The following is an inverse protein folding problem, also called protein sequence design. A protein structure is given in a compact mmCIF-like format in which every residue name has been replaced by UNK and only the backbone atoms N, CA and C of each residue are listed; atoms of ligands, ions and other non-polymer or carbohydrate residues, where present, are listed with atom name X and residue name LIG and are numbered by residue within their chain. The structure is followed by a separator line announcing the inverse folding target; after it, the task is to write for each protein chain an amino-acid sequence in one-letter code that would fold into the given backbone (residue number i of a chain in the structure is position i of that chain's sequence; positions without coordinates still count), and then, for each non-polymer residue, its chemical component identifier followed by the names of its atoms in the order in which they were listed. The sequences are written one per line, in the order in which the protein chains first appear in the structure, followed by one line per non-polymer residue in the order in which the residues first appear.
data_IF_885044286017
#
_entry.id   IF_885044286017
#
_cell.length_a   1.000
_cell.length_b   1.000
_cell.length_c   1.000
_cell.angle_alpha   90.00
_cell.angle_beta   90.00
_cell.angle_gamma   90.00
#
_symmetry.space_group_name_H-M   'P 1'
#
loop_
_entity.id
_entity.type
_entity.pdbx_description
1 polymer ?
#
# COMPACT_ATOMS: atom_id res chain seq x y z
N UNK A 1 -0.93 6.59 -13.61
CA UNK A 1 -0.14 5.30 -13.54
C UNK A 1 1.41 5.53 -12.38
N UNK A 2 0.88 4.56 -11.48
CA UNK A 2 1.94 4.94 -9.92
C UNK A 2 2.91 3.89 -10.20
N UNK A 3 4.28 4.46 -9.58
CA UNK A 3 5.59 3.47 -9.77
C UNK A 3 5.89 3.33 -8.63
N UNK A 4 7.00 2.53 -8.63
CA UNK A 4 7.85 1.64 -7.44
C UNK A 4 8.21 3.49 -6.86
N UNK A 5 8.65 4.02 -7.31
CA UNK A 5 9.16 5.72 -6.93
C UNK A 5 7.79 6.26 -5.81
N UNK A 6 6.77 6.12 -6.32
CA UNK A 6 5.51 6.78 -5.79
C UNK A 6 5.04 6.20 -4.81
N UNK A 7 5.14 4.63 -4.62
CA UNK A 7 4.63 4.05 -3.45
C UNK A 7 5.55 4.14 -2.31
N UNK A 8 6.55 4.11 -2.89
CA UNK A 8 8.23 4.41 -2.04
C UNK A 8 8.05 5.81 -0.81
N UNK A 9 7.77 6.91 -2.05
CA UNK A 9 7.60 8.18 -1.02
C UNK A 9 6.68 8.19 -0.71
N UNK A 10 5.45 8.03 -1.00
CA UNK A 10 3.99 7.82 -0.44
C UNK A 10 3.78 6.90 1.32
N UNK A 11 4.71 5.81 1.10
CA UNK A 11 5.08 5.09 2.51
C UNK A 11 6.05 5.92 3.23
N UNK A 12 6.92 6.94 2.81
CA UNK A 12 8.00 7.34 3.30
C UNK A 12 8.92 6.24 3.57
N UNK A 13 9.01 5.29 2.35
CA UNK A 13 10.36 4.45 2.27
C UNK A 13 11.33 4.06 1.29
N UNK A 14 12.53 3.50 1.42
CA UNK A 14 13.32 3.59 0.23
C UNK A 14 12.70 2.73 -1.08
N UNK A 15 13.08 2.67 -1.98
CA UNK A 15 12.26 1.94 -3.48
C UNK A 15 13.10 0.30 -3.23
N UNK A 16 14.60 0.40 -2.05
CA UNK A 16 14.57 -1.21 -2.28
C UNK A 16 13.35 -1.71 -0.87
N UNK A 17 13.06 -1.31 -0.01
CA UNK A 17 12.25 -1.65 1.04
C UNK A 17 10.59 -2.34 0.25
N UNK A 18 10.12 -1.10 -0.73
CA UNK A 18 9.31 -2.15 -1.31
C UNK A 18 9.44 -3.18 -2.45
N UNK A 19 10.80 -2.89 -2.67
CA UNK A 19 10.88 -4.19 -3.85
C UNK A 19 11.21 -5.71 -2.90
N UNK A 20 11.57 -5.28 -1.79
CA UNK A 20 11.90 -6.46 -1.01
C UNK A 20 10.54 -6.67 -0.24
N UNK A 21 9.43 -6.29 -0.06
CA UNK A 21 7.90 -6.45 0.51
C UNK A 21 7.41 -7.12 -0.54
N UNK A 22 7.93 -7.10 -2.15
CA UNK A 22 7.36 -7.72 -2.82
C UNK A 22 7.77 -8.96 -3.34
N UNK A 23 9.27 -9.50 -2.87
CA UNK A 23 10.18 -10.39 -3.29
C UNK A 23 9.63 -11.28 -1.98
N UNK A 24 9.25 -10.97 -0.84
CA UNK A 24 8.78 -11.34 0.21
C UNK A 24 7.26 -11.98 -0.03
N UNK A 25 6.36 -11.32 -0.94
CA UNK A 25 5.01 -12.04 -1.25
C UNK A 25 4.86 -12.43 -2.92
N UNK A 26 5.73 -13.68 -2.89
CA UNK A 26 5.62 -14.23 -4.50
C UNK A 26 4.32 -14.70 -5.40
N UNK A 27 3.05 -14.82 -3.85
CA UNK A 27 1.95 -15.13 -4.63
C UNK A 27 1.26 -13.84 -4.59
N UNK A 28 1.63 -12.76 -4.29
CA UNK A 28 0.92 -11.30 -4.68
C UNK A 28 1.44 -10.84 -6.08
N UNK A 29 0.90 -11.33 -7.11
CA UNK A 29 1.50 -10.61 -8.28
C UNK A 29 0.60 -9.54 -8.49
N UNK A 30 1.53 -8.07 -8.59
CA UNK A 30 0.26 -7.10 -8.76
C UNK A 30 1.64 -5.82 -10.07
N UNK A 31 1.26 -5.24 -10.76
CA UNK A 31 1.69 -4.20 -11.35
C UNK A 31 2.44 -4.73 -12.78
N UNK A 32 2.42 -4.01 -13.73
CA UNK A 32 3.01 -4.35 -15.18
C UNK A 32 3.91 -3.69 -15.47
N UNK A 33 4.89 -3.84 -16.28
CA UNK A 33 6.13 -2.94 -17.28
C UNK A 33 5.23 -2.24 -18.09
N UNK A 34 5.95 -1.13 -17.69
CA UNK A 34 6.00 0.33 -19.07
C UNK A 34 7.61 0.81 -19.48
N UNK A 35 8.32 -0.01 -20.21
CA UNK A 35 9.27 -0.12 -20.47
C UNK A 35 9.84 -1.10 -19.32
N UNK A 36 11.47 -0.18 -18.84
CA UNK A 36 11.95 -0.31 -17.64
C UNK A 36 11.10 -0.47 -16.25
N UNK A 37 10.26 0.18 -16.67
CA UNK A 37 9.41 0.54 -14.65
C UNK A 37 8.54 0.01 -14.61
N UNK A 38 8.46 -0.37 -13.87
CA UNK A 38 7.28 -1.51 -13.02
C UNK A 38 6.29 -0.31 -12.90
N UNK A 39 5.14 -0.43 -13.25
CA UNK A 39 3.76 0.94 -13.01
C UNK A 39 2.73 -0.12 -11.80
N UNK A 40 1.85 0.55 -11.68
CA UNK A 40 0.66 -0.11 -10.72
C UNK A 40 -0.49 0.88 -11.06
N UNK A 41 -1.88 -0.01 -11.20
CA UNK A 41 -2.90 0.79 -11.25
C UNK A 41 -3.23 1.42 -10.19
N UNK A 42 -4.15 1.85 -9.96
CA UNK A 42 -4.42 2.96 -8.61
C UNK A 42 -4.68 2.11 -7.50
N UNK A 43 -5.28 1.03 -7.70
CA UNK A 43 -5.78 -0.12 -6.39
C UNK A 43 -4.54 -0.38 -6.26
N UNK A 44 -3.69 -1.27 -6.95
CA UNK A 44 -2.58 -1.89 -6.51
C UNK A 44 -1.53 -0.90 -5.87
N UNK A 45 -1.51 0.54 -6.29
CA UNK A 45 -0.61 1.73 -5.60
C UNK A 45 -1.28 1.59 -4.02
N UNK A 46 -2.35 1.87 -3.75
CA UNK A 46 -3.34 1.96 -3.09
C UNK A 46 -2.99 0.46 -1.83
N UNK A 47 -3.02 -0.48 -2.05
CA UNK A 47 -2.93 -1.75 -2.01
C UNK A 47 -1.53 -2.18 -1.33
N UNK A 48 -0.61 -1.33 -1.98
CA UNK A 48 1.08 -1.31 -1.07
C UNK A 48 1.30 -0.68 -0.19
N UNK A 49 0.27 0.57 -0.38
CA UNK A 49 0.60 1.59 0.82
C UNK A 49 -0.38 1.12 1.90
N UNK A 50 -1.58 0.44 2.17
CA UNK A 50 -2.09 -0.21 2.88
C UNK A 50 -1.46 -1.22 3.31
N UNK A 51 -0.56 -1.77 2.21
CA UNK A 51 0.36 -2.93 3.44
C UNK A 51 1.35 -2.09 4.03
N UNK A 52 2.25 -1.23 3.66
CA UNK A 52 3.24 -0.24 3.71
C UNK A 52 2.66 0.09 5.75
N UNK A 53 1.06 0.71 5.65
CA UNK A 53 0.63 0.97 7.02
C UNK A 53 0.83 -0.57 8.16
N UNK A 54 0.78 -1.03 7.50
CA UNK A 54 0.22 -2.74 8.32
C UNK A 54 1.96 -3.24 8.88
N UNK A 55 2.26 -3.30 8.00
CA UNK A 55 3.96 -3.83 8.25
C UNK A 55 4.78 -2.87 9.40
N UNK A 56 4.92 -1.87 8.91
CA UNK A 56 5.38 -0.74 9.52
C UNK A 56 5.10 -0.27 11.22
N UNK A 57 3.47 -1.02 10.99
CA UNK A 57 3.08 -0.79 12.81
C UNK A 57 2.83 -2.59 13.49
N UNK A 58 3.95 -3.60 12.47
CA UNK A 58 4.72 -4.71 13.03
C UNK A 58 3.23 -5.89 13.09
N UNK A 59 2.00 -5.33 12.09
CA UNK A 59 0.87 -6.17 12.36
C UNK A 59 1.19 -7.31 11.65
N UNK A 60 2.10 -7.31 10.80
CA UNK A 60 2.55 -8.90 10.04
C UNK A 60 3.70 -8.58 8.78
N UNK A 61 3.87 -9.55 8.46
CA UNK A 61 5.04 -9.52 7.36
C UNK A 61 4.33 -9.35 5.96
N UNK A 62 5.27 -9.23 4.93
CA UNK A 62 4.58 -9.33 3.36
C UNK A 62 3.51 -10.30 3.05
N UNK A 63 3.98 -10.84 3.09
CA UNK A 63 3.23 -12.48 2.51
C UNK A 63 1.79 -12.61 2.72
N UNK A 64 1.25 -12.16 4.72
CA UNK A 64 0.11 -11.98 5.10
C UNK A 64 -0.41 -10.61 4.98
N UNK A 65 0.25 -9.96 5.13
CA UNK A 65 -0.37 -8.50 4.66
C UNK A 65 -1.18 -8.31 3.74
N UNK A 66 -0.27 -8.01 2.44
CA UNK A 66 -0.71 -8.07 0.68
C UNK A 66 -1.63 -8.42 0.25
N UNK A 67 -2.04 -9.95 0.41
CA UNK A 67 -3.26 -9.98 -0.20
C UNK A 67 -5.00 -9.50 0.87
N UNK A 68 -4.48 -9.04 1.87
CA UNK A 68 -5.51 -8.43 2.72
C UNK A 68 -5.61 -7.09 2.44
N UNK A 69 -4.47 -6.25 1.72
CA UNK A 69 -4.43 -4.90 1.44
C UNK A 69 -5.10 -4.52 0.45
N UNK A 70 -5.00 -5.73 -0.40
CA UNK A 70 -5.36 -5.81 -1.63
C UNK A 70 -6.73 -5.66 -1.80
N UNK A 71 -7.52 -7.09 -0.80
CA UNK A 71 -8.44 -7.10 -0.64
C UNK A 71 -9.90 -5.59 -0.13
N UNK A 72 -8.50 -4.68 0.59
CA UNK A 72 -9.01 -3.83 1.57
C UNK A 72 -9.29 -2.34 0.31
N UNK A 73 -8.20 -2.47 -0.53
CA UNK A 73 -8.14 -1.87 -1.69
C UNK A 73 -9.34 -1.73 -2.54
N UNK A 74 -9.92 -2.76 -2.97
CA UNK A 74 -10.81 -3.30 -3.56
C UNK A 74 -12.58 -2.93 -3.08
N UNK A 75 -12.64 -2.91 -1.43
CA UNK A 75 -14.09 -3.11 -0.86
C UNK A 75 -14.65 -1.46 -1.25
N UNK A 76 -14.02 -0.56 -0.77
CA UNK A 76 -14.51 0.76 -1.19
C UNK A 76 -12.98 1.51 -0.62
N UNK A 77 -12.65 2.86 -1.00
CA UNK A 77 -11.97 3.97 -0.51
C UNK A 77 -12.34 5.19 0.46
N UNK A 78 -13.66 5.31 0.56
CA UNK A 78 -14.09 6.26 1.24
C UNK A 78 -14.42 6.12 2.61
N UNK A 79 -13.77 4.77 3.53
CA UNK A 79 -14.17 4.19 4.86
C UNK A 79 -13.05 4.01 5.61
N UNK A 80 -13.38 4.60 6.93
CA UNK A 80 -12.21 3.56 8.00
C UNK A 80 -12.32 2.70 8.04
N UNK A 81 -11.27 1.47 8.07
CA UNK A 81 -10.91 0.38 7.92
C UNK A 81 -10.21 -0.30 9.05
N UNK A 82 -10.19 -0.71 10.30
CA UNK A 82 -9.95 -1.82 11.45
C UNK A 82 -9.14 -2.50 10.78
N UNK A 83 -8.11 -3.15 10.95
CA UNK A 83 -6.96 -4.25 10.50
C UNK A 83 -6.77 -4.64 11.76
N UNK A 84 -6.80 -6.17 11.97
CA UNK A 84 -6.38 -6.60 13.24
C UNK A 84 -6.40 -8.22 13.78
N UNK A 85 -5.14 -8.92 14.51
CA UNK A 85 -4.76 -10.00 14.23
C UNK A 85 -5.89 -10.72 15.45
N UNK A 86 -7.16 -11.48 14.57
CA UNK A 86 -7.95 -12.25 15.67
C UNK A 86 -7.25 -13.59 16.06
N UNK A 87 -7.75 -14.47 16.71
CA UNK A 87 -8.12 -15.22 17.90
C UNK A 87 -6.61 -16.22 17.58
N UNK A 88 -7.11 -16.59 16.18
CA UNK A 88 -6.20 -17.63 15.33
C UNK A 88 -4.90 -17.47 15.06
N UNK A 89 -4.52 -15.77 14.75
CA UNK A 89 -3.21 -15.01 14.19
C UNK A 89 -3.71 -14.84 13.22
N UNK A 90 -4.50 -14.81 12.52
CA UNK A 90 -4.94 -14.65 11.37
C UNK A 90 -5.23 -12.90 11.02
N UNK A 91 -4.80 -12.25 9.94
CA UNK A 91 -5.16 -11.32 9.63
C UNK A 91 -6.67 -10.68 8.96
N UNK A 92 -7.51 -10.13 9.77
CA UNK A 92 -8.52 -9.87 9.72
C UNK A 92 -9.34 -8.76 9.30
N UNK A 93 -10.36 -8.06 9.34
CA UNK A 93 -10.32 -6.19 8.78
C UNK A 93 -11.92 -6.10 9.59
N UNK A 94 -12.35 -4.86 9.64
CA UNK A 94 -13.42 -4.57 10.02
C UNK A 94 -13.76 -3.07 10.11
N UNK A 95 -15.02 -2.78 9.66
CA UNK A 95 -15.20 -1.45 9.60
C UNK A 95 -15.94 -0.83 10.87
N UNK A 96 -15.83 -1.61 11.97
CA UNK A 96 -16.14 -1.38 13.55
C UNK A 96 -14.77 -1.52 14.22
N UNK A 97 -14.67 -0.48 14.88
CA UNK A 97 -13.47 -0.69 15.67
C UNK A 97 -13.35 -1.95 16.65
N UNK A 98 -12.28 -2.73 16.71
CA UNK A 98 -12.23 -4.30 17.43
C UNK A 98 -12.18 -4.13 19.03
N UNK A 99 -12.22 -5.06 19.95
CA UNK A 99 -11.49 -4.69 21.07
C UNK A 99 -10.43 -4.87 21.31
N UNK A 100 -9.61 -5.94 20.36
CA UNK A 100 -8.26 -6.13 20.16
C UNK A 100 -7.37 -4.81 19.22
N UNK A 101 -6.03 -5.01 19.49
CA UNK A 101 -5.04 -4.33 19.06
C UNK A 101 -5.23 -4.12 17.69
N UNK A 102 -5.38 -3.15 17.39
CA UNK A 102 -5.41 -2.66 15.65
C UNK A 102 -5.44 -1.63 15.17
N UNK A 103 -4.85 -1.63 13.34
CA UNK A 103 -4.28 -0.28 12.96
C UNK A 103 -6.09 0.10 11.98
N UNK A 104 -5.88 1.59 12.49
CA UNK A 104 -6.99 2.35 11.86
C UNK A 104 -6.14 2.69 10.34
N UNK A 105 -6.74 2.36 9.06
CA UNK A 105 -6.36 2.57 8.20
C UNK A 105 -7.62 3.71 7.89
N UNK A 106 -7.33 5.16 7.27
CA UNK A 106 -8.39 5.84 6.71
C UNK A 106 -8.13 5.78 5.73
N UNK A 107 -8.67 5.00 4.54
CA UNK A 107 -9.02 4.65 2.98
C UNK A 107 -8.75 6.03 2.27
N UNK A 108 -9.45 7.13 2.54
CA UNK A 108 -9.45 8.30 1.39
C UNK A 108 -8.36 9.19 1.69
N UNK A 109 -7.45 9.36 3.29
CA UNK A 109 -6.52 10.13 3.24
C UNK A 109 -5.17 9.34 3.07
N UNK A 110 -5.24 8.27 2.82
CA UNK A 110 -3.99 7.52 2.54
C UNK A 110 -4.33 7.53 0.64
N UNK A 111 -5.14 7.39 0.14
CA UNK A 111 -5.50 7.71 -1.57
C UNK A 111 -5.00 9.00 -1.74
N UNK A 112 -5.41 9.69 -1.24
CA UNK A 112 -4.93 11.55 -1.07
C UNK A 112 -3.66 11.36 -1.06
N UNK A 113 -2.92 10.65 -0.33
CA UNK A 113 -1.27 10.53 0.17
C UNK A 113 -0.69 10.48 -1.07
N UNK A 114 -1.39 8.77 -1.60
CA UNK A 114 -1.17 8.80 -3.15
C UNK A 114 -0.81 9.40 -3.99
N UNK A 115 -1.95 9.94 -3.94
CA UNK A 115 -2.32 10.45 -5.43
C UNK A 115 -1.44 11.91 -5.04
N UNK A 116 -0.73 12.86 -4.35
CA UNK A 116 -0.44 13.70 -3.93
C UNK A 116 0.99 13.58 -4.80
N UNK A 117 1.60 12.27 -3.73
CA UNK A 117 3.07 12.09 -3.91
C UNK A 117 2.99 11.91 -5.85
N UNK A 118 2.34 10.77 -6.47
CA UNK A 118 2.54 10.75 -7.94
C UNK A 118 2.17 11.93 -9.00
N UNK A 119 1.62 12.94 -8.78
CA UNK A 119 1.51 14.21 -8.52
C UNK A 119 2.73 14.95 -8.62
N UNK A 120 3.10 14.83 -7.63
CA UNK A 120 4.42 15.80 -6.98
C UNK A 120 5.58 15.40 -7.84
N UNK A 121 5.86 13.88 -7.87
CA UNK A 121 7.06 13.22 -8.62
C UNK A 121 7.39 13.56 -9.99
N UNK A 122 5.89 13.77 -10.95
CA UNK A 122 5.87 14.06 -12.15
C UNK A 122 6.42 15.20 -12.28
N UNK A 123 5.70 16.29 -11.44
CA UNK A 123 5.98 17.50 -11.63
C UNK A 123 7.90 17.82 -11.27
N UNK A 124 8.24 16.97 -10.57
CA UNK A 124 9.95 16.91 -10.68
C UNK A 124 10.77 16.57 -11.51
N UNK A 125 10.19 15.63 -12.15
CA UNK A 125 10.89 14.22 -13.23
C UNK A 125 10.90 15.94 -14.68
N UNK A 126 9.78 16.22 -15.07
CA UNK A 126 9.36 17.84 -16.14
C UNK A 126 10.54 18.46 -15.90
N UNK A 127 10.84 19.10 -14.40
CA UNK A 127 12.08 20.53 -14.26
C UNK A 127 13.55 19.87 -14.25
N UNK A 128 13.55 18.77 -14.66
CA UNK A 128 15.24 18.27 -14.98
C UNK A 128 15.39 18.11 -16.43
N UNK A 129 14.38 18.01 -16.88
CA UNK A 129 14.82 17.58 -18.38
C UNK A 129 14.76 18.90 -19.64
N UNK A 130 14.86 20.17 -18.94
CA UNK A 130 15.29 21.28 -19.59
C UNK A 130 16.50 21.80 -19.74
#
# INVERSE_FOLDING_TARGET
MITTADVAAACGVEKATVRSWLARAPSFTIGRYDGQTKVYSRQEGLAMLIAGELISRGLGTPHEVMPVASRIARASADQLVWVYRDRDGALAHSDQQPHEVAVALPLDALERRLTRTATHERGRVARYTR
#
